data_IF_212509221826
#
_entry.id   IF_212509221826
#
_cell.length_a   1.000
_cell.length_b   1.000
_cell.length_c   1.000
_cell.angle_alpha   90.00
_cell.angle_beta   90.00
_cell.angle_gamma   90.00
#
_symmetry.space_group_name_H-M   'P 1'
#
loop_
_entity.id
_entity.type
_entity.pdbx_description
1 polymer ?
#
# COMPACT_ATOMS: atom_id res chain seq x y z
N UNK A 1 65.94 -68.20 -12.64
CA UNK A 1 65.11 -68.97 -11.51
C UNK A 1 64.94 -68.21 -10.88
N UNK A 2 63.70 -67.69 -10.21
CA UNK A 2 63.16 -66.93 -9.43
C UNK A 2 62.72 -65.69 -10.12
N UNK A 3 61.16 -65.29 -10.41
CA UNK A 3 59.91 -64.52 -9.53
C UNK A 3 60.52 -62.68 -9.75
N UNK A 4 59.70 -61.86 -9.59
CA UNK A 4 57.98 -61.81 -9.84
C UNK A 4 58.51 -59.97 -9.99
N UNK A 5 57.06 -59.73 -10.83
CA UNK A 5 56.92 -58.39 -10.23
C UNK A 5 55.05 -57.99 -11.35
N UNK A 6 54.31 -58.08 -10.30
CA UNK A 6 52.67 -57.89 -10.85
C UNK A 6 52.15 -56.58 -10.76
N UNK A 7 51.83 -56.10 -12.28
CA UNK A 7 51.63 -55.00 -12.33
C UNK A 7 50.15 -54.79 -11.50
N UNK A 8 50.72 -53.68 -10.39
CA UNK A 8 49.19 -53.06 -9.54
C UNK A 8 49.00 -51.72 -10.24
N UNK A 9 47.60 -52.50 -10.63
CA UNK A 9 46.18 -50.97 -11.03
C UNK A 9 46.02 -50.52 -10.02
N UNK A 10 46.54 -49.09 -10.12
CA UNK A 10 45.63 -47.92 -9.23
C UNK A 10 44.15 -48.33 -9.98
N UNK A 11 43.22 -48.32 -8.84
CA UNK A 11 42.17 -47.84 -8.95
C UNK A 11 41.82 -46.25 -8.91
N UNK A 12 41.10 -45.52 -9.25
CA UNK A 12 41.25 -44.30 -9.42
C UNK A 12 39.99 -44.31 -7.83
N UNK A 13 39.81 -43.45 -6.56
CA UNK A 13 39.20 -42.75 -6.08
C UNK A 13 38.46 -42.25 -6.42
N UNK A 14 36.68 -42.86 -6.76
CA UNK A 14 35.78 -41.55 -6.90
C UNK A 14 35.14 -40.79 -6.06
N UNK A 15 35.51 -39.82 -6.99
CA UNK A 15 35.05 -38.20 -6.41
C UNK A 15 33.48 -38.41 -5.92
N UNK A 16 33.39 -38.24 -4.84
CA UNK A 16 32.02 -38.21 -4.03
C UNK A 16 31.33 -36.91 -4.45
N UNK A 17 30.53 -36.54 -5.15
CA UNK A 17 29.69 -35.13 -4.61
C UNK A 17 29.01 -35.06 -3.67
N UNK A 18 29.81 -34.45 -2.56
CA UNK A 18 29.68 -33.66 -1.23
C UNK A 18 29.12 -32.27 -2.25
N UNK A 19 27.57 -32.87 -2.20
CA UNK A 19 26.84 -31.53 -2.51
C UNK A 19 26.86 -30.62 -1.48
N UNK A 20 27.79 -29.81 -1.91
CA UNK A 20 27.79 -28.35 -0.57
C UNK A 20 26.18 -27.98 -0.34
N UNK A 21 25.56 -28.36 0.72
CA UNK A 21 24.80 -27.66 1.11
C UNK A 21 25.00 -26.50 1.13
N UNK A 22 24.59 -25.43 0.17
CA UNK A 22 24.90 -24.14 0.80
C UNK A 22 23.88 -23.35 1.41
N UNK A 23 24.56 -23.35 2.60
CA UNK A 23 24.08 -22.67 3.96
C UNK A 23 23.61 -21.06 3.42
N UNK A 24 22.25 -21.39 3.09
CA UNK A 24 21.87 -19.94 3.16
C UNK A 24 22.23 -18.86 4.43
N UNK A 25 22.90 -18.07 3.53
CA UNK A 25 24.03 -16.71 4.59
C UNK A 25 22.93 -16.34 5.06
N UNK A 26 23.30 -15.55 6.50
CA UNK A 26 22.44 -15.01 7.19
C UNK A 26 22.07 -13.58 6.86
N UNK A 27 22.13 -13.26 5.53
CA UNK A 27 21.49 -12.37 4.35
C UNK A 27 19.98 -13.09 4.11
N UNK A 28 20.46 -13.97 3.24
CA UNK A 28 18.97 -14.75 3.05
C UNK A 28 18.14 -14.91 4.03
N UNK A 29 18.25 -15.07 4.99
CA UNK A 29 17.32 -15.56 6.41
C UNK A 29 16.89 -13.99 6.52
N UNK A 30 17.66 -12.93 6.78
CA UNK A 30 17.06 -11.82 6.77
C UNK A 30 16.25 -11.06 5.94
N UNK A 31 16.25 -11.34 5.18
CA UNK A 31 15.52 -11.45 3.36
C UNK A 31 14.35 -11.82 3.42
N UNK A 32 14.20 -13.65 3.61
CA UNK A 32 12.95 -13.76 4.10
C UNK A 32 11.81 -13.78 4.94
N UNK A 33 12.75 -13.18 5.75
CA UNK A 33 12.35 -12.38 7.24
C UNK A 33 11.70 -11.18 7.34
N UNK A 34 12.06 -10.44 6.61
CA UNK A 34 11.28 -9.01 5.51
C UNK A 34 10.19 -9.07 4.72
N UNK A 35 10.41 -10.16 3.83
CA UNK A 35 9.61 -10.07 2.96
C UNK A 35 8.01 -11.07 3.97
N UNK A 36 8.59 -11.57 4.78
CA UNK A 36 7.12 -12.55 5.57
C UNK A 36 6.81 -11.02 6.41
N UNK A 37 7.84 -10.15 7.08
CA UNK A 37 6.98 -9.30 7.51
C UNK A 37 6.12 -8.06 6.97
N UNK A 38 6.41 -7.94 5.43
CA UNK A 38 6.04 -6.90 4.81
C UNK A 38 4.64 -7.58 4.60
N UNK A 39 4.91 -8.67 3.93
CA UNK A 39 3.19 -9.71 3.57
C UNK A 39 2.67 -9.75 5.10
N UNK A 40 2.68 -9.66 6.13
CA UNK A 40 2.51 -9.83 7.19
C UNK A 40 1.77 -8.52 7.66
N UNK A 41 2.32 -7.80 7.43
CA UNK A 41 1.76 -6.38 7.49
C UNK A 41 0.57 -5.92 6.68
N UNK A 42 1.18 -6.11 5.21
CA UNK A 42 -0.08 -5.73 4.27
C UNK A 42 -1.78 -7.05 4.27
N UNK A 43 -1.00 -7.98 4.44
CA UNK A 43 -2.21 -9.48 5.14
C UNK A 43 -2.68 -8.77 6.59
N UNK A 44 -2.28 -8.18 7.98
CA UNK A 44 -2.49 -7.63 9.03
C UNK A 44 -3.77 -6.29 8.52
N UNK A 45 -3.24 -5.19 7.75
CA UNK A 45 -3.43 -4.40 6.98
C UNK A 45 -4.89 -4.72 6.38
N UNK A 46 -4.78 -5.31 5.33
CA UNK A 46 -6.14 -6.12 4.87
C UNK A 46 -6.86 -6.78 5.32
N UNK A 47 -6.31 -8.00 6.53
CA UNK A 47 -7.26 -8.50 7.27
C UNK A 47 -7.77 -7.73 8.15
N UNK A 48 -7.37 -6.79 8.35
CA UNK A 48 -8.03 -5.81 9.13
C UNK A 48 -9.19 -4.74 9.06
N UNK A 49 -9.13 -4.65 7.63
CA UNK A 49 -9.88 -3.76 6.63
C UNK A 49 -10.99 -4.85 6.15
N UNK A 50 -10.66 -6.17 6.41
CA UNK A 50 -11.79 -7.14 6.17
C UNK A 50 -12.35 -7.44 7.31
N UNK A 51 -11.75 -7.64 8.30
CA UNK A 51 -12.64 -8.52 9.77
C UNK A 51 -13.42 -7.05 10.37
N UNK A 52 -12.98 -6.21 9.48
CA UNK A 52 -14.05 -4.18 9.97
C UNK A 52 -15.08 -4.65 9.05
N UNK A 53 -15.17 -4.65 8.11
CA UNK A 53 -15.97 -5.01 6.95
C UNK A 53 -16.98 -5.79 7.42
N UNK A 54 -16.42 -6.68 7.73
CA UNK A 54 -17.42 -8.15 8.16
C UNK A 54 -18.19 -8.13 9.66
N UNK A 55 -17.50 -6.88 10.48
CA UNK A 55 -17.98 -6.88 12.13
C UNK A 55 -18.87 -5.66 11.85
N UNK A 56 -18.63 -5.01 10.58
CA UNK A 56 -19.84 -3.81 10.00
C UNK A 56 -20.81 -4.42 9.53
N UNK A 57 -20.92 -5.99 8.55
CA UNK A 57 -21.18 -6.76 8.22
C UNK A 57 -22.51 -7.38 9.57
N UNK A 58 -21.53 -8.02 10.37
CA UNK A 58 -22.87 -8.38 11.51
C UNK A 58 -23.68 -6.96 12.25
N UNK A 59 -22.64 -5.96 12.34
CA UNK A 59 -23.36 -4.91 12.95
C UNK A 59 -24.97 -4.03 12.21
N UNK A 60 -24.79 -4.50 10.83
CA UNK A 60 -25.47 -4.26 9.82
C UNK A 60 -26.66 -5.60 9.40
N UNK A 61 -26.14 -6.66 9.69
CA UNK A 61 -27.17 -7.67 9.62
C UNK A 61 -27.98 -7.70 10.62
N UNK A 62 -27.42 -7.51 11.96
CA UNK A 62 -28.72 -7.26 13.62
C UNK A 62 -29.17 -6.04 13.24
N UNK A 63 -28.60 -5.06 12.29
CA UNK A 63 -29.87 -3.78 12.33
C UNK A 63 -30.91 -3.69 11.50
N UNK A 64 -30.64 -4.68 10.69
CA UNK A 64 -31.97 -5.24 9.50
C UNK A 64 -32.41 -6.43 10.22
N UNK A 65 -32.01 -7.10 10.74
CA UNK A 65 -33.09 -8.21 11.52
C UNK A 65 -33.62 -7.64 12.37
N UNK A 66 -33.61 -6.49 13.17
CA UNK A 66 -34.25 -5.57 14.06
C UNK A 66 -35.42 -5.09 13.02
N UNK A 67 -35.03 -4.38 11.98
CA UNK A 67 -36.02 -3.60 11.48
C UNK A 67 -36.77 -4.58 10.38
N UNK A 68 -36.67 -5.70 10.28
CA UNK A 68 -37.31 -6.65 9.64
C UNK A 68 -38.06 -7.70 10.68
N UNK A 69 -38.18 -7.69 12.05
CA UNK A 69 -38.96 -7.73 13.06
C UNK A 69 -40.24 -6.50 13.12
N UNK A 70 -40.14 -5.34 12.69
CA UNK A 70 -41.02 -4.34 12.87
C UNK A 70 -42.07 -4.48 11.94
N UNK A 71 -42.25 -5.08 10.90
CA UNK A 71 -43.36 -5.06 9.30
C UNK A 71 -43.86 -6.16 9.02
N UNK A 72 -44.76 -7.00 9.49
CA UNK A 72 -45.65 -7.50 9.12
C UNK A 72 -47.18 -6.74 9.07
N UNK A 73 -47.24 -6.46 7.27
CA UNK A 73 -48.35 -5.64 6.87
C UNK A 73 -48.42 -6.18 5.57
N UNK A 74 -49.70 -7.25 4.66
CA UNK A 74 -49.69 -7.54 3.65
C UNK A 74 -49.60 -6.76 1.99
N UNK A 75 -49.11 -7.04 1.20
CA UNK A 75 -50.04 -6.85 -0.16
C UNK A 75 -49.04 -7.60 -1.02
N UNK A 76 -50.11 -8.57 -1.98
CA UNK A 76 -50.10 -9.26 -3.33
C UNK A 76 -49.13 -8.50 -4.68
N UNK A 77 -48.49 -10.09 -4.66
CA UNK A 77 -48.28 -10.36 -6.19
C UNK A 77 -48.58 -9.74 -7.17
N UNK A 78 -47.53 -9.11 -8.07
CA UNK A 78 -47.70 -8.82 -9.56
C UNK A 78 -46.98 -8.93 -10.64
N UNK A 79 -46.94 -10.57 -10.98
CA UNK A 79 -45.76 -10.91 -12.02
C UNK A 79 -45.93 -10.62 -13.18
N UNK A 80 -44.82 -9.71 -13.90
CA UNK A 80 -44.91 -9.71 -15.33
C UNK A 80 -43.39 -8.78 -15.60
N UNK A 81 -42.23 -9.60 -16.25
CA UNK A 81 -41.48 -9.12 -17.18
C UNK A 81 -40.89 -9.47 -18.07
N UNK A 82 -41.24 -9.55 -19.34
CA UNK A 82 -40.76 -10.47 -20.50
C UNK A 82 -40.48 -9.30 -21.64
N UNK A 83 -39.89 -9.27 -22.50
CA UNK A 83 -39.60 -8.73 -24.24
C UNK A 83 -40.03 -8.25 -24.80
N UNK A 84 -39.52 -7.03 -24.23
CA UNK A 84 -39.50 -5.40 -24.58
C UNK A 84 -38.14 -4.92 -25.06
N UNK A 85 -37.42 -5.32 -23.82
CA UNK A 85 -35.96 -4.58 -23.46
C UNK A 85 -34.89 -5.67 -24.49
N UNK A 86 -35.00 -6.59 -25.43
CA UNK A 86 -34.27 -6.91 -26.10
C UNK A 86 -33.77 -6.32 -27.71
N UNK A 87 -34.94 -5.65 -28.37
CA UNK A 87 -34.94 -5.26 -29.72
C UNK A 87 -34.60 -3.85 -29.88
N UNK A 88 -34.51 -3.02 -28.61
CA UNK A 88 -33.61 -2.09 -28.92
C UNK A 88 -31.81 -2.10 -28.85
N UNK A 89 -31.56 -3.42 -28.76
CA UNK A 89 -29.84 -3.28 -28.78
C UNK A 89 -29.64 -3.41 -29.88
N UNK A 90 -30.33 -3.16 -30.97
CA UNK A 90 -29.56 -3.95 -32.21
C UNK A 90 -29.13 -2.55 -33.12
N UNK A 91 -29.40 -1.23 -32.92
CA UNK A 91 -28.87 0.00 -33.40
C UNK A 91 -27.50 0.67 -32.95
N UNK A 92 -26.62 -0.11 -32.45
CA UNK A 92 -25.64 0.78 -31.26
C UNK A 92 -24.72 0.80 -32.59
N UNK A 93 -24.40 2.43 -32.78
CA UNK A 93 -22.64 2.17 -33.82
C UNK A 93 -21.55 1.81 -32.81
N UNK A 94 -21.47 0.42 -33.75
CA UNK A 94 -19.76 0.26 -33.44
C UNK A 94 -18.53 0.59 -33.66
N UNK A 95 -18.45 2.00 -33.65
CA UNK A 95 -17.31 2.73 -33.99
C UNK A 95 -17.07 3.78 -33.67
N UNK A 96 -18.25 3.96 -32.38
CA UNK A 96 -18.17 6.09 -32.59
C UNK A 96 -18.26 5.80 -30.48
N UNK A 97 -17.33 6.09 -30.26
CA UNK A 97 -16.86 5.96 -29.05
C UNK A 97 -17.78 7.34 -28.27
N UNK A 98 -18.80 6.32 -27.68
CA UNK A 98 -19.50 7.16 -26.75
C UNK A 98 -19.77 7.88 -25.47
N UNK A 99 -18.98 8.85 -25.90
CA UNK A 99 -18.27 9.27 -23.79
C UNK A 99 -19.20 10.74 -24.44
N UNK A 100 -19.74 11.37 -25.47
CA UNK A 100 -20.48 12.39 -25.02
C UNK A 100 -21.95 12.22 -24.30
N UNK A 101 -22.52 11.28 -24.30
CA UNK A 101 -23.55 10.50 -23.85
C UNK A 101 -23.53 10.63 -22.49
N UNK A 102 -22.50 9.98 -21.69
CA UNK A 102 -21.86 9.96 -20.63
C UNK A 102 -22.60 11.57 -19.41
N UNK A 103 -23.00 11.07 -18.33
CA UNK A 103 -23.74 12.23 -17.23
C UNK A 103 -22.33 12.68 -17.06
N UNK A 104 -22.09 14.23 -17.06
CA UNK A 104 -20.75 14.89 -16.26
C UNK A 104 -20.32 14.05 -15.11
N UNK A 105 -21.50 14.04 -14.29
CA UNK A 105 -21.37 13.41 -12.97
C UNK A 105 -20.08 12.05 -13.09
N UNK A 106 -20.45 11.26 -14.03
CA UNK A 106 -20.11 9.73 -13.90
C UNK A 106 -18.38 10.46 -14.64
N UNK A 107 -18.37 11.03 -15.84
CA UNK A 107 -16.95 11.45 -16.18
C UNK A 107 -16.20 11.91 -14.95
N UNK A 108 -16.37 12.94 -14.46
CA UNK A 108 -15.58 13.65 -13.34
C UNK A 108 -15.24 12.60 -12.02
N UNK A 109 -16.44 11.33 -11.39
CA UNK A 109 -16.79 10.43 -10.60
C UNK A 109 -14.87 9.95 -10.75
N UNK A 110 -15.45 9.02 -12.85
CA UNK A 110 -14.31 8.17 -12.85
C UNK A 110 -12.70 8.75 -13.07
N UNK A 111 -12.69 9.72 -13.56
CA UNK A 111 -11.22 10.52 -13.61
C UNK A 111 -11.05 10.88 -12.29
N UNK A 112 -11.65 10.88 -10.97
CA UNK A 112 -11.12 11.42 -9.60
C UNK A 112 -10.86 9.97 -9.69
N UNK A 113 -11.28 8.80 -9.45
CA UNK A 113 -10.92 7.14 -9.43
C UNK A 113 -9.67 6.91 -9.77
N UNK A 114 -9.64 7.44 -11.28
CA UNK A 114 -8.58 7.35 -12.08
C UNK A 114 -7.11 7.51 -11.69
N UNK A 115 -7.48 9.24 -11.07
CA UNK A 115 -5.90 9.83 -10.40
C UNK A 115 -5.91 9.14 -9.54
N UNK A 116 -6.58 8.74 -8.47
CA UNK A 116 -6.34 7.89 -6.86
C UNK A 116 -5.59 6.71 -7.11
N UNK A 117 -6.08 5.94 -8.26
CA UNK A 117 -5.26 4.68 -8.48
C UNK A 117 -4.03 4.95 -9.05
N UNK A 118 -3.82 6.25 -9.91
CA UNK A 118 -2.65 6.39 -10.26
C UNK A 118 -1.55 7.01 -8.93
N UNK A 119 -2.16 7.91 -8.53
CA UNK A 119 -1.13 8.56 -6.99
C UNK A 119 -1.41 7.07 -6.33
N UNK A 120 -1.50 6.26 -5.87
CA UNK A 120 -1.98 4.95 -4.65
C UNK A 120 -0.72 4.30 -5.00
N UNK A 121 -0.63 3.99 -6.64
CA UNK A 121 0.60 3.09 -7.67
C UNK A 121 1.67 3.35 -7.39
N UNK A 122 1.94 4.91 -7.55
CA UNK A 122 2.84 5.41 -7.41
C UNK A 122 3.68 5.87 -5.81
N UNK A 123 2.87 6.14 -5.44
CA UNK A 123 3.41 6.28 -3.87
C UNK A 123 3.71 5.05 -3.41
N UNK A 124 2.91 3.85 -3.49
CA UNK A 124 3.28 2.38 -2.96
C UNK A 124 4.60 2.00 -3.69
N UNK A 125 4.51 2.30 -4.77
CA UNK A 125 5.74 2.15 -5.51
C UNK A 125 6.99 2.89 -4.81
N UNK A 126 7.17 4.21 -4.26
CA UNK A 126 8.10 4.58 -3.91
C UNK A 126 8.23 4.28 -2.57
N UNK A 127 7.21 3.97 -1.59
CA UNK A 127 7.45 3.81 -0.20
C UNK A 127 8.05 2.14 0.05
N UNK A 128 7.50 1.43 -1.04
CA UNK A 128 8.31 -0.08 -0.91
C UNK A 128 10.09 -0.09 -1.67
N UNK A 129 10.16 1.17 -2.54
CA UNK A 129 11.34 1.63 -3.15
C UNK A 129 12.21 1.92 -2.46
N UNK A 130 11.84 3.19 -1.22
CA UNK A 130 12.98 3.47 -0.47
C UNK A 130 13.05 2.71 0.61
N UNK A 131 12.16 1.83 1.16
CA UNK A 131 11.88 0.86 2.42
C UNK A 131 12.88 -0.12 1.79
N UNK A 132 13.17 -0.34 0.87
CA UNK A 132 14.50 -1.70 0.17
C UNK A 132 15.61 -0.82 0.38
N UNK A 133 15.81 0.33 0.14
CA UNK A 133 17.27 0.82 0.52
C UNK A 133 17.86 1.12 1.82
N UNK A 134 16.16 0.83 2.64
CA UNK A 134 16.46 1.50 4.50
C UNK A 134 17.61 -0.10 4.56
N UNK A 135 17.31 -1.47 4.03
CA UNK A 135 17.73 -2.70 4.50
C UNK A 135 19.03 -2.98 3.59
N UNK A 136 19.40 -2.18 2.34
CA UNK A 136 20.13 -3.53 1.23
C UNK A 136 21.50 -2.70 0.74
N UNK A 137 21.05 -1.31 0.63
CA UNK A 137 22.28 -0.37 -0.27
C UNK A 137 22.19 1.12 0.18
N UNK A 138 23.50 1.58 -0.38
CA UNK A 138 23.93 2.69 -0.31
C UNK A 138 22.69 3.52 -1.21
N UNK A 139 22.41 4.61 -0.94
CA UNK A 139 21.58 5.71 -2.20
C UNK A 139 22.32 6.19 -3.39
N UNK A 140 22.55 5.45 -4.95
CA UNK A 140 23.16 5.91 -5.71
C UNK A 140 21.83 7.20 -6.46
N UNK A 141 22.59 7.63 -7.15
CA UNK A 141 21.98 9.12 -7.84
C UNK A 141 21.07 8.70 -8.92
N UNK A 142 20.85 7.48 -9.41
CA UNK A 142 19.63 7.02 -10.66
C UNK A 142 18.82 6.66 -9.24
N UNK A 143 18.65 5.85 -8.30
CA UNK A 143 18.23 5.92 -7.08
C UNK A 143 17.23 6.79 -6.70
N UNK A 144 17.94 7.85 -6.23
CA UNK A 144 17.63 9.08 -6.58
C UNK A 144 16.70 9.98 -7.39
N UNK A 145 17.05 9.81 -8.76
CA UNK A 145 16.39 10.05 -9.93
C UNK A 145 15.07 9.72 -9.99
N UNK A 146 15.22 8.56 -9.71
CA UNK A 146 13.42 7.39 -9.51
C UNK A 146 12.54 7.54 -8.56
N UNK A 147 13.42 8.08 -7.35
CA UNK A 147 12.59 8.48 -6.22
C UNK A 147 11.87 10.17 -6.53
N UNK A 148 12.76 10.72 -7.15
CA UNK A 148 12.18 11.82 -7.68
C UNK A 148 11.18 12.43 -8.57
N UNK A 149 11.12 10.83 -9.66
CA UNK A 149 10.58 11.03 -11.02
C UNK A 149 9.20 10.62 -10.23
N UNK A 150 9.37 9.34 -9.42
CA UNK A 150 7.94 8.70 -8.75
C UNK A 150 7.00 9.75 -7.88
N UNK A 151 7.92 10.73 -6.95
CA UNK A 151 7.29 11.70 -6.50
C UNK A 151 6.80 12.72 -6.86
N UNK A 152 7.27 13.19 -8.44
CA UNK A 152 6.55 13.77 -9.10
C UNK A 152 5.08 12.94 -9.51
N UNK A 153 5.34 12.05 -9.81
CA UNK A 153 3.93 11.27 -10.60
C UNK A 153 2.78 11.34 -9.19
N UNK A 154 3.01 10.95 -7.71
CA UNK A 154 2.26 11.30 -6.97
C UNK A 154 1.89 12.36 -7.06
N UNK A 155 2.80 13.33 -7.33
CA UNK A 155 1.96 15.28 -7.21
C UNK A 155 0.87 15.31 -7.75
N UNK A 156 1.41 14.86 -8.93
CA UNK A 156 0.34 15.34 -9.73
C UNK A 156 -0.84 14.86 -10.03
N UNK A 157 -0.94 12.79 -9.30
CA UNK A 157 -1.65 12.40 -9.02
C UNK A 157 -2.75 12.84 -8.10
N UNK A 158 -2.30 13.41 -7.14
CA UNK A 158 -2.95 14.27 -5.70
C UNK A 158 -3.24 15.70 -6.62
N UNK A 159 -2.89 16.30 -7.38
CA UNK A 159 -3.74 17.63 -8.09
C UNK A 159 -4.34 17.38 -8.93
N UNK A 160 -4.93 16.41 -9.62
CA UNK A 160 -5.91 15.50 -10.23
C UNK A 160 -6.96 15.12 -9.03
N UNK A 161 -6.58 14.86 -7.88
CA UNK A 161 -7.91 14.25 -7.13
C UNK A 161 -8.46 15.42 -6.54
N UNK A 162 -7.63 16.65 -5.99
CA UNK A 162 -8.01 18.02 -5.90
C UNK A 162 -8.88 18.42 -6.91
N UNK A 163 -8.10 18.87 -8.16
CA UNK A 163 -8.90 19.37 -9.53
C UNK A 163 -10.41 18.66 -9.34
N UNK A 164 -10.20 17.21 -9.56
CA UNK A 164 -11.55 16.38 -9.72
C UNK A 164 -12.49 16.65 -8.38
N UNK A 165 -11.83 16.70 -6.89
CA UNK A 165 -12.57 17.17 -5.53
C UNK A 165 -13.46 18.09 -5.61
N UNK A 166 -12.93 19.36 -6.39
CA UNK A 166 -12.94 20.85 -5.90
C UNK A 166 -14.82 20.27 -7.48
N UNK A 167 -14.40 19.80 -8.61
CA UNK A 167 -15.22 19.38 -9.33
C UNK A 167 -16.82 19.12 -9.08
N UNK A 168 -16.35 18.14 -7.97
CA UNK A 168 -17.56 16.83 -7.78
C UNK A 168 -18.00 17.96 -6.50
N UNK A 169 -17.49 18.78 -5.86
CA UNK A 169 -17.73 19.43 -4.37
C UNK A 169 -19.23 20.67 -5.14
N UNK A 170 -18.36 21.17 -6.69
CA UNK A 170 -19.04 22.28 -7.08
C UNK A 170 -20.29 21.45 -7.40
N UNK A 171 -20.41 20.44 -8.41
CA UNK A 171 -21.62 19.87 -8.50
C UNK A 171 -22.51 19.62 -7.82
N UNK A 172 -22.19 19.28 -6.76
CA UNK A 172 -22.97 19.00 -5.47
C UNK A 172 -23.66 20.22 -4.82
N UNK A 173 -23.15 21.33 -4.87
CA UNK A 173 -23.49 22.10 -4.64
C UNK A 173 -24.08 23.12 -5.52
N UNK A 174 -24.20 23.06 -6.54
CA UNK A 174 -25.05 23.38 -7.66
C UNK A 174 -26.10 22.85 -7.83
N UNK A 175 -25.97 21.24 -7.96
CA UNK A 175 -27.23 20.41 -8.70
C UNK A 175 -27.90 19.74 -7.30
N UNK A 176 -27.35 19.41 -6.64
CA UNK A 176 -27.59 18.21 -5.27
C UNK A 176 -27.40 18.22 -4.55
N UNK A 177 -27.25 19.85 -3.44
CA UNK A 177 -26.68 19.99 -2.37
C UNK A 177 -26.84 18.49 -1.11
N UNK A 178 -28.10 18.23 -1.02
CA UNK A 178 -28.54 17.18 -0.51
C UNK A 178 -27.63 15.61 -0.21
N UNK A 179 -26.25 15.48 -1.13
CA UNK A 179 -25.43 14.98 -1.52
C UNK A 179 -24.05 15.44 -0.70
N UNK A 180 -24.09 16.51 -0.39
CA UNK A 180 -23.07 17.36 0.57
C UNK A 180 -23.04 16.83 2.17
N UNK A 181 -24.18 16.58 2.76
CA UNK A 181 -24.94 15.34 3.85
C UNK A 181 -24.16 14.52 4.24
N UNK A 182 -23.92 14.25 3.48
CA UNK A 182 -23.16 12.85 3.65
C UNK A 182 -21.95 13.07 4.35
N UNK A 183 -21.82 12.18 5.19
CA UNK A 183 -20.50 12.49 6.30
C UNK A 183 -19.27 11.94 6.00
N UNK A 184 -19.35 11.06 5.03
CA UNK A 184 -18.44 10.00 4.38
C UNK A 184 -17.51 11.05 3.21
N UNK A 185 -17.99 12.09 3.21
CA UNK A 185 -17.28 13.24 1.75
C UNK A 185 -16.33 13.75 2.73
N UNK A 186 -16.91 14.74 3.94
CA UNK A 186 -16.10 14.99 4.93
C UNK A 186 -14.94 14.14 5.51
N UNK A 187 -15.02 12.38 5.99
CA UNK A 187 -13.96 12.44 6.52
C UNK A 187 -13.42 11.91 5.07
N UNK A 188 -13.65 11.80 4.41
CA UNK A 188 -12.49 11.82 2.73
C UNK A 188 -11.55 13.05 2.59
N UNK A 189 -12.44 14.12 2.71
CA UNK A 189 -11.92 15.41 2.62
C UNK A 189 -10.45 15.84 3.94
N UNK A 190 -10.63 15.27 4.75
CA UNK A 190 -9.54 15.27 6.03
C UNK A 190 -8.74 14.36 5.33
N UNK A 191 -8.80 13.20 5.13
CA UNK A 191 -7.75 12.22 4.46
C UNK A 191 -7.11 12.82 3.51
N UNK A 192 -7.69 13.45 2.16
CA UNK A 192 -7.27 14.59 1.28
C UNK A 192 -5.86 15.45 2.08
N UNK A 193 -6.55 15.99 2.86
CA UNK A 193 -5.55 16.97 3.27
C UNK A 193 -4.65 16.91 4.11
N UNK A 194 -4.55 15.41 4.80
CA UNK A 194 -3.69 14.37 6.07
C UNK A 194 -2.82 14.07 4.60
N UNK A 195 -2.91 13.93 3.08
CA UNK A 195 -2.18 13.32 2.42
C UNK A 195 -1.46 14.12 1.88
N UNK A 196 -2.16 15.70 1.61
CA UNK A 196 -1.22 16.64 1.06
C UNK A 196 -0.16 17.47 2.01
N UNK A 197 -0.51 17.44 3.10
CA UNK A 197 0.38 17.59 4.08
C UNK A 197 1.52 16.95 4.20
N UNK A 198 1.36 15.16 4.23
CA UNK A 198 2.28 14.92 3.72
C UNK A 198 3.33 14.78 2.92
N UNK A 199 2.42 14.89 1.74
CA UNK A 199 3.27 15.31 0.14
C UNK A 199 4.27 16.53 0.38
N UNK A 200 3.96 17.36 0.82
CA UNK A 200 4.57 18.42 1.05
C UNK A 200 5.84 18.49 2.07
N UNK A 201 5.12 17.68 3.19
CA UNK A 201 6.26 17.46 4.51
C UNK A 201 7.32 16.29 3.32
N UNK A 202 7.28 15.60 2.71
CA UNK A 202 8.23 14.46 1.40
C UNK A 202 8.96 15.33 0.88
N UNK A 203 8.35 16.56 0.15
CA UNK A 203 9.12 17.02 -0.46
C UNK A 203 10.19 18.05 -0.35
N UNK A 204 9.79 19.09 0.88
CA UNK A 204 10.49 19.59 1.90
C UNK A 204 11.45 19.09 2.81
N UNK A 205 11.13 17.86 3.59
CA UNK A 205 11.60 17.46 4.19
C UNK A 205 12.49 16.30 4.12
N UNK A 206 11.72 15.04 3.93
CA UNK A 206 12.05 13.60 3.72
C UNK A 206 13.36 13.74 2.35
N UNK A 207 13.08 13.97 0.76
CA UNK A 207 13.79 14.41 0.08
C UNK A 207 14.79 14.72 0.09
N UNK A 208 14.99 15.97 0.92
CA UNK A 208 16.80 16.33 0.99
C UNK A 208 17.32 15.54 1.88
N UNK A 209 16.77 15.44 3.22
CA UNK A 209 17.72 14.27 3.64
C UNK A 209 17.90 13.21 2.88
N UNK A 210 16.89 12.46 2.06
CA UNK A 210 17.29 11.27 1.55
C UNK A 210 18.83 11.49 0.74
N UNK A 211 18.81 12.79 0.50
CA UNK A 211 19.70 13.19 -1.05
C UNK A 211 21.14 13.67 0.22
N UNK A 212 20.94 13.80 1.15
CA UNK A 212 21.90 14.42 2.47
C UNK A 212 22.81 12.79 2.60
N UNK A 213 21.80 11.92 3.16
CA UNK A 213 22.31 10.61 3.45
C UNK A 213 22.93 10.03 1.77
N UNK A 214 23.09 10.37 0.95
CA UNK A 214 23.81 9.56 -0.15
C UNK A 214 24.88 9.28 0.19
N UNK A 215 25.02 7.82 -0.07
CA UNK A 215 26.48 6.88 -0.06
C UNK A 215 26.97 7.01 1.14
N UNK A 216 25.94 6.65 2.62
CA UNK A 216 25.74 6.57 3.66
C UNK A 216 24.50 5.13 3.64
N UNK A 217 24.72 4.52 5.14
CA UNK A 217 23.95 3.84 5.15
C UNK A 217 22.52 3.95 6.04
N UNK A 218 21.35 4.35 5.56
CA UNK A 218 20.25 4.50 6.57
C UNK A 218 20.75 4.05 7.77
N UNK A 219 20.85 2.86 8.59
CA UNK A 219 21.53 2.34 9.55
C UNK A 219 21.95 2.94 10.72
N UNK A 220 23.13 3.65 10.00
CA UNK A 220 24.03 4.52 10.54
C UNK A 220 23.57 5.73 11.27
N UNK A 221 22.37 6.32 10.65
CA UNK A 221 21.35 7.48 10.84
C UNK A 221 20.98 7.23 12.36
N UNK A 222 20.70 8.69 13.04
CA UNK A 222 20.30 8.35 14.31
C UNK A 222 18.77 7.54 14.33
N UNK A 223 18.71 6.93 15.08
CA UNK A 223 16.74 6.50 15.30
C UNK A 223 15.89 7.57 14.68
N UNK A 224 16.32 8.11 15.94
CA UNK A 224 15.25 9.45 15.75
C UNK A 224 15.04 10.08 14.38
N UNK A 225 16.07 10.41 13.81
CA UNK A 225 15.81 11.18 12.13
C UNK A 225 15.11 9.79 11.18
N UNK A 226 15.42 8.81 11.73
CA UNK A 226 14.34 8.02 10.30
C UNK A 226 13.12 7.33 11.12
N UNK A 227 12.95 7.57 12.29
CA UNK A 227 11.35 7.28 12.86
C UNK A 227 10.52 8.85 12.28
N UNK A 228 11.24 9.81 12.42
CA UNK A 228 10.44 10.74 12.29
C UNK A 228 10.72 11.41 10.51
N UNK A 229 11.77 10.97 9.90
CA UNK A 229 11.78 12.01 8.77
C UNK A 229 11.35 10.59 7.55
N UNK A 230 11.23 9.31 8.00
CA UNK A 230 10.66 8.52 7.06
C UNK A 230 9.61 7.57 7.18
N UNK A 231 9.97 7.15 8.45
CA UNK A 231 8.79 5.93 8.95
C UNK A 231 7.36 6.93 9.16
N UNK A 232 7.49 7.61 9.58
CA UNK A 232 6.42 8.82 10.25
C UNK A 232 5.34 8.53 8.11
N UNK A 233 5.94 9.69 7.54
CA UNK A 233 5.75 9.98 6.40
C UNK A 233 5.10 8.71 5.26
N UNK A 234 6.11 7.34 5.52
CA UNK A 234 6.06 6.49 4.70
C UNK A 234 4.61 5.85 5.27
N UNK A 235 4.21 5.79 6.88
CA UNK A 235 3.30 5.38 7.56
C UNK A 235 2.14 6.16 6.63
N UNK A 236 1.75 7.22 7.48
CA UNK A 236 0.69 8.73 6.80
C UNK A 236 0.76 8.04 5.05
N UNK A 237 1.65 8.08 3.98
CA UNK A 237 1.61 7.96 2.71
C UNK A 237 0.27 6.59 2.43
N UNK A 238 1.17 5.43 3.23
CA UNK A 238 0.47 4.08 2.48
C UNK A 238 -0.66 4.22 3.68
N UNK A 239 -1.35 4.60 4.72
CA UNK A 239 -2.49 4.48 5.46
C UNK A 239 -3.45 5.70 4.43
N UNK A 240 -2.64 6.38 4.21
CA UNK A 240 -4.34 7.42 3.72
C UNK A 240 -4.40 7.35 2.23
N UNK A 241 -3.51 6.70 1.54
CA UNK A 241 -3.60 6.24 0.05
C UNK A 241 -4.98 5.31 0.03
N UNK A 242 -4.75 4.04 0.79
CA UNK A 242 -5.24 3.01 1.08
C UNK A 242 -6.67 3.63 1.82
N UNK A 243 -6.92 4.26 2.73
CA UNK A 243 -8.13 4.48 3.28
C UNK A 243 -9.49 5.54 2.12
N UNK A 244 -8.41 6.28 1.66
CA UNK A 244 -9.21 7.22 0.16
C UNK A 244 -9.82 5.76 -0.99
N UNK A 245 -8.46 5.05 -1.07
CA UNK A 245 -9.15 4.17 -1.85
C UNK A 245 -10.46 3.16 -1.71
N UNK A 246 -10.33 2.51 -0.29
CA UNK A 246 -11.37 1.94 0.54
C UNK A 246 -12.43 2.49 0.58
N UNK A 247 -12.68 3.64 1.43
CA UNK A 247 -14.15 5.25 1.03
C UNK A 247 -14.15 5.17 -0.65
N UNK A 248 -13.58 4.82 -1.38
CA UNK A 248 -13.75 5.25 -2.40
C UNK A 248 -14.62 4.05 -3.39
N UNK A 249 -13.98 2.93 -3.01
CA UNK A 249 -14.52 1.58 -3.59
C UNK A 249 -16.00 1.52 -2.89
N UNK A 250 -16.51 1.44 -1.65
CA UNK A 250 -17.49 0.87 -0.87
C UNK A 250 -18.46 1.92 -0.93
N UNK A 251 -19.57 1.30 -1.71
CA UNK A 251 -20.62 2.53 -1.89
C UNK A 251 -21.48 1.82 -0.37
N UNK A 252 -21.60 1.28 -0.10
CA UNK A 252 -22.28 0.82 1.11
C UNK A 252 -21.97 1.21 2.70
N UNK A 253 -20.50 2.01 2.86
CA UNK A 253 -20.44 3.08 3.42
C UNK A 253 -21.38 4.32 3.43
N UNK A 254 -21.88 4.55 2.53
CA UNK A 254 -22.52 6.03 2.34
C UNK A 254 -23.70 5.82 3.24
N UNK A 255 -23.75 6.98 3.68
CA UNK A 255 -24.74 7.95 5.25
C UNK A 255 -24.69 6.32 6.58
N UNK A 256 -23.62 5.07 6.13
CA UNK A 256 -24.03 4.10 7.05
C UNK A 256 -22.83 4.56 8.49
N UNK A 257 -22.03 5.42 8.04
CA UNK A 257 -20.49 5.46 9.19
C UNK A 257 -20.31 6.79 9.48
N UNK A 258 -20.30 7.67 10.79
CA UNK A 258 -20.09 8.99 10.79
C UNK A 258 -18.82 9.63 10.40
N UNK A 259 -18.42 11.01 10.13
CA UNK A 259 -17.43 11.43 9.74
C UNK A 259 -16.27 11.53 10.76
N UNK A 260 -16.70 11.00 12.26
CA UNK A 260 -16.01 11.26 13.32
C UNK A 260 -15.20 9.67 13.15
N UNK A 261 -16.12 8.65 13.41
CA UNK A 261 -16.18 7.33 13.44
C UNK A 261 -14.57 6.60 12.21
N UNK A 262 -14.48 7.55 11.19
CA UNK A 262 -13.98 7.59 9.84
C UNK A 262 -12.89 7.84 10.35
N UNK A 263 -12.44 9.10 10.68
CA UNK A 263 -11.30 9.76 11.02
C UNK A 263 -10.34 9.77 11.98
N UNK A 264 -11.46 8.49 13.60
CA UNK A 264 -11.03 8.09 14.17
C UNK A 264 -10.33 6.66 13.80
N UNK A 265 -10.89 5.60 13.04
CA UNK A 265 -10.64 4.83 12.43
C UNK A 265 -9.07 4.94 11.63
N UNK A 266 -9.08 5.99 10.90
CA UNK A 266 -8.17 6.45 9.80
C UNK A 266 -6.71 7.25 10.67
N UNK A 267 -7.03 7.80 12.26
CA UNK A 267 -6.11 8.03 13.36
C UNK A 267 -5.34 6.39 13.90
N UNK A 268 -6.39 5.64 13.91
CA UNK A 268 -6.14 4.48 14.96
C UNK A 268 -5.35 3.59 13.94
N UNK A 269 -5.25 3.49 12.33
CA UNK A 269 -4.43 2.76 11.58
C UNK A 269 -3.28 3.67 11.05
N UNK A 270 -3.10 4.64 11.16
CA UNK A 270 -2.19 5.90 11.27
C UNK A 270 -1.02 5.33 12.50
N UNK A 271 -1.38 5.00 13.89
CA UNK A 271 -0.85 4.90 14.86
C UNK A 271 -0.26 3.36 15.09
N UNK A 272 -0.92 2.64 14.61
CA UNK A 272 -0.83 1.07 14.29
C UNK A 272 0.41 0.79 13.71
N UNK A 273 0.21 1.05 12.27
CA UNK A 273 1.02 1.18 10.94
C UNK A 273 2.55 2.09 11.91
N UNK A 274 2.83 3.00 12.19
CA UNK A 274 3.35 3.58 12.53
C UNK A 274 4.56 2.87 13.77
N UNK A 275 3.62 2.53 14.86
CA UNK A 275 3.95 1.01 15.55
C UNK A 275 5.15 -0.04 15.40
N UNK A 276 4.46 -0.44 14.33
CA UNK A 276 4.24 -1.63 13.58
C UNK A 276 5.91 -1.27 13.14
N UNK A 277 6.21 -0.15 12.20
CA UNK A 277 7.12 0.46 11.45
C UNK A 277 8.53 0.64 12.50
N UNK A 278 8.07 1.25 13.61
CA UNK A 278 9.60 1.47 14.21
C UNK A 278 9.58 0.59 15.07
N UNK A 279 8.36 -0.64 15.42
CA UNK A 279 9.12 -2.47 15.96
C UNK A 279 10.14 -2.79 15.20
N UNK A 280 9.65 -2.52 13.97
CA UNK A 280 10.74 -3.90 12.55
C UNK A 280 11.95 -3.17 12.11
N UNK A 281 11.82 -1.63 12.53
CA UNK A 281 13.33 -1.04 12.13
C UNK A 281 14.08 -0.77 13.51
N UNK A 282 13.16 -1.34 14.61
CA UNK A 282 14.27 -1.38 15.77
C UNK A 282 15.00 -3.13 16.04
N UNK A 283 14.12 -4.03 15.10
CA UNK A 283 14.26 -5.23 15.17
C UNK A 283 15.65 -5.58 14.02
N UNK A 284 15.49 -4.48 13.20
CA UNK A 284 16.64 -4.47 12.19
C UNK A 284 17.73 -3.96 12.56
N UNK A 285 17.94 -3.19 13.53
CA UNK A 285 19.38 -2.41 13.78
C UNK A 285 19.49 -3.60 15.18
N UNK A 286 19.11 -3.96 15.76
CA UNK A 286 19.48 -4.93 16.86
C UNK A 286 19.85 -6.29 16.55
N UNK A 287 19.42 -7.05 14.71
CA UNK A 287 19.94 -8.05 14.14
C UNK A 287 21.30 -7.68 14.02
N UNK A 288 21.49 -5.79 12.99
CA UNK A 288 22.59 -5.92 13.00
C UNK A 288 23.73 -5.46 13.58
N UNK A 289 23.59 -4.89 14.88
CA UNK A 289 24.43 -5.44 16.26
C UNK A 289 24.74 -6.29 16.44
N UNK A 290 24.01 -7.44 16.51
CA UNK A 290 24.43 -8.84 16.79
C UNK A 290 25.40 -9.29 15.45
N UNK A 291 25.41 -8.71 14.45
CA UNK A 291 26.29 -10.05 13.25
C UNK A 291 27.09 -9.09 12.96
N UNK A 292 27.20 -7.70 13.59
CA UNK A 292 28.39 -6.50 13.22
C UNK A 292 30.07 -6.67 13.67
N UNK A 293 29.96 -7.76 14.86
CA UNK A 293 31.19 -7.49 16.02
C UNK A 293 31.74 -9.45 15.01
N UNK A 294 32.50 -8.66 14.22
CA UNK A 294 33.71 -9.85 14.07
C UNK A 294 35.02 -8.69 13.77
N UNK A 295 35.90 -8.34 14.80
CA UNK A 295 36.53 -7.94 14.35
C UNK A 295 37.96 -8.06 13.55
N UNK A 296 37.88 -7.77 12.43
CA UNK A 296 38.85 -8.42 11.20
C UNK A 296 40.31 -8.01 11.92
N UNK A 297 40.62 -9.32 13.11
CA UNK A 297 41.58 -9.32 13.06
C UNK A 297 43.10 -9.08 12.28
N UNK A 298 43.53 -8.30 12.68
CA UNK A 298 44.71 -7.27 11.27
C UNK A 298 45.59 -8.64 11.95
N UNK A 299 45.73 -9.67 10.77
CA UNK A 299 46.62 -10.69 10.69
C UNK A 299 47.45 -9.53 10.55
N UNK A 300 48.54 -9.31 11.72
CA UNK A 300 50.07 -8.68 11.61
C UNK A 300 50.79 -9.27 11.58
N UNK A 301 51.25 -9.49 10.52
CA UNK A 301 52.30 -10.14 9.21
C UNK A 301 53.68 -9.88 10.48
N UNK A 302 54.10 -10.68 11.32
CA UNK A 302 55.20 -10.63 11.45
C UNK A 302 55.78 -12.15 10.58
#
# INVERSE_FOLDING_TARGET
>A
MSETEFGKRRTVPGHGRRVAQIQKGPRQKLLASLATAVTAIFGVILGLIILQATGLLDVLLSSFQASAAGTSTSSSLGLRPTLTAFETAKTAPLLGFAWADLPLRSIIVMTHQASLVVGLGAAVFLDLFIARYLVKHQINQQSLELITFGSKVVAYGLALIWLTAFAILAYYYFVDPKLLSNPKIWGKLVIVIALTVNGAFIHTVTLPFIKQCSGQCLLDVPFKNIATVFLMPVSVSIVSWSAAFVLGAFKELNHAISSEAIVLLYVAALAVTYVVALGIFSLLIRFRDQNGTQPVSVMSGR
#
